data_IF_092914852247
#
_entry.id   IF_092914852247
#
_cell.length_a   1.000
_cell.length_b   1.000
_cell.length_c   1.000
_cell.angle_alpha   90.00
_cell.angle_beta   90.00
_cell.angle_gamma   90.00
#
_symmetry.space_group_name_H-M   'P 1'
#
loop_
_entity.id
_entity.type
_entity.pdbx_description
1 polymer ?
#
# COMPACT_ATOMS: atom_id res chain seq x y z
N UNK A 1 22.34 -35.07 -12.47
CA UNK A 1 21.40 -33.30 -11.94
C UNK A 1 21.96 -32.89 -11.02
N UNK A 2 21.32 -33.65 -10.28
CA UNK A 2 21.78 -33.05 -8.57
C UNK A 2 23.30 -33.04 -7.80
N UNK A 3 24.19 -33.44 -8.58
CA UNK A 3 25.38 -33.70 -8.14
C UNK A 3 25.98 -32.32 -8.31
N UNK A 4 25.39 -31.91 -9.68
CA UNK A 4 26.38 -30.47 -10.14
C UNK A 4 26.07 -29.39 -9.43
N UNK A 5 24.84 -28.84 -8.93
CA UNK A 5 24.08 -28.14 -8.29
C UNK A 5 24.72 -28.01 -6.77
N UNK A 6 24.84 -29.06 -6.00
CA UNK A 6 25.37 -29.32 -5.10
C UNK A 6 26.67 -29.03 -4.92
N UNK A 7 27.81 -29.20 -6.30
CA UNK A 7 29.18 -28.82 -6.29
C UNK A 7 29.02 -27.30 -5.97
N UNK A 8 28.14 -26.93 -7.10
CA UNK A 8 28.29 -25.33 -7.26
C UNK A 8 27.74 -24.85 -6.11
N UNK A 9 26.71 -25.32 -4.67
CA UNK A 9 25.88 -24.49 -3.58
C UNK A 9 27.45 -24.73 -2.77
N UNK A 10 28.22 -25.96 -2.88
CA UNK A 10 29.31 -26.45 -2.07
C UNK A 10 30.47 -24.98 -2.27
N UNK A 11 31.06 -25.05 -3.45
CA UNK A 11 31.72 -24.02 -4.11
C UNK A 11 31.34 -22.47 -3.02
N UNK A 12 30.51 -21.87 -3.47
CA UNK A 12 29.83 -20.99 -2.89
C UNK A 12 29.65 -20.57 -1.57
N UNK A 13 29.26 -21.85 -1.10
CA UNK A 13 29.44 -21.45 0.46
C UNK A 13 31.26 -21.32 1.15
N UNK A 14 31.71 -22.35 0.85
CA UNK A 14 32.96 -22.50 0.50
C UNK A 14 33.77 -21.51 0.90
N UNK A 15 33.51 -20.32 -0.21
CA UNK A 15 34.33 -18.94 -0.41
C UNK A 15 33.60 -17.97 0.60
N UNK A 16 32.32 -17.98 0.62
CA UNK A 16 31.15 -17.21 1.54
C UNK A 16 32.37 -17.32 3.03
N UNK A 17 32.43 -18.68 3.41
CA UNK A 17 33.00 -19.01 5.02
C UNK A 17 34.35 -18.44 5.19
N UNK A 18 35.28 -18.78 4.04
CA UNK A 18 36.59 -18.15 3.78
C UNK A 18 36.35 -16.86 4.33
N UNK A 19 35.64 -16.06 3.43
CA UNK A 19 35.60 -14.43 3.39
C UNK A 19 34.89 -14.01 4.91
N UNK A 20 34.05 -14.68 5.55
CA UNK A 20 33.86 -14.74 6.80
C UNK A 20 35.06 -14.79 7.74
N UNK A 21 35.63 -15.86 7.80
CA UNK A 21 37.00 -16.15 8.50
C UNK A 21 37.90 -15.38 8.79
N UNK A 22 38.22 -14.71 7.66
CA UNK A 22 39.16 -13.29 7.42
C UNK A 22 38.49 -11.72 7.96
N UNK A 23 37.26 -11.91 8.14
CA UNK A 23 36.96 -10.46 8.05
C UNK A 23 36.08 -10.59 9.51
N UNK A 24 36.09 -11.52 10.03
CA UNK A 24 34.97 -11.83 11.53
C UNK A 24 36.70 -11.13 12.30
N UNK A 25 37.87 -11.47 12.36
CA UNK A 25 38.98 -11.13 13.06
C UNK A 25 39.39 -10.21 13.18
N UNK A 26 39.66 -8.96 11.48
CA UNK A 26 39.97 -7.93 11.47
C UNK A 26 39.12 -6.91 11.47
N UNK A 27 37.59 -7.32 11.52
CA UNK A 27 36.16 -6.64 11.38
C UNK A 27 36.73 -4.95 10.56
N UNK A 28 37.09 -4.69 9.96
CA UNK A 28 37.05 -3.46 8.67
C UNK A 28 36.52 -3.50 8.40
N UNK A 29 35.99 -2.32 7.59
CA UNK A 29 34.92 -1.57 7.03
C UNK A 29 35.29 -1.45 5.49
N UNK A 30 36.52 -1.98 5.42
CA UNK A 30 36.66 -2.33 4.10
C UNK A 30 36.36 -3.48 3.14
N UNK A 31 35.82 -4.33 4.08
CA UNK A 31 35.26 -5.60 4.08
C UNK A 31 34.08 -5.76 2.80
N UNK A 32 33.17 -4.83 3.20
CA UNK A 32 31.90 -4.44 2.77
C UNK A 32 31.95 -4.41 0.93
N UNK A 33 33.36 -4.17 0.60
CA UNK A 33 32.97 -4.86 -0.66
C UNK A 33 34.04 -5.67 -1.44
N UNK A 34 34.89 -6.61 -0.10
CA UNK A 34 35.78 -7.17 -0.52
C UNK A 34 35.27 -8.51 -1.37
N UNK A 35 34.03 -9.30 -0.94
CA UNK A 35 33.63 -10.43 -1.22
C UNK A 35 33.04 -10.36 -3.09
N UNK A 36 33.28 -11.07 -3.73
CA UNK A 36 32.40 -11.03 -4.92
C UNK A 36 31.31 -11.84 -5.19
N UNK A 37 30.58 -11.34 -5.54
CA UNK A 37 28.89 -11.64 -5.84
C UNK A 37 28.68 -12.17 -7.21
N UNK A 38 29.74 -12.67 -7.72
CA UNK A 38 29.23 -12.06 -9.84
C UNK A 38 29.00 -13.90 -9.37
N UNK A 39 29.78 -14.99 -8.71
CA UNK A 39 29.33 -16.47 -8.93
C UNK A 39 27.16 -16.52 -8.12
N UNK A 40 27.20 -15.72 -7.66
CA UNK A 40 26.18 -15.74 -6.31
C UNK A 40 25.12 -15.06 -7.44
N UNK A 41 25.11 -13.88 -7.98
CA UNK A 41 24.06 -13.06 -9.24
C UNK A 41 23.96 -13.81 -10.44
N UNK A 42 25.02 -14.77 -11.19
CA UNK A 42 24.35 -16.32 -11.77
C UNK A 42 23.85 -17.22 -11.17
N UNK A 43 23.94 -17.40 -10.70
CA UNK A 43 22.68 -18.64 -9.93
C UNK A 43 21.38 -18.11 -9.58
N UNK A 44 21.26 -17.15 -9.14
CA UNK A 44 20.11 -16.21 -8.76
C UNK A 44 19.13 -16.07 -10.29
N UNK A 45 20.18 -16.02 -11.47
CA UNK A 45 19.40 -15.88 -12.64
C UNK A 45 19.17 -17.23 -13.43
N UNK A 46 20.10 -18.02 -13.44
CA UNK A 46 19.67 -19.62 -13.49
C UNK A 46 18.96 -19.97 -12.37
N UNK A 47 18.34 -19.78 -11.39
CA UNK A 47 17.06 -19.98 -10.51
C UNK A 47 15.66 -18.88 -10.35
N UNK A 48 16.33 -18.19 -10.99
CA UNK A 48 14.62 -17.44 -11.71
C UNK A 48 14.39 -17.58 -13.28
N UNK A 49 15.20 -17.87 -13.92
CA UNK A 49 14.80 -18.46 -15.19
C UNK A 49 14.51 -20.34 -15.16
N UNK A 50 14.71 -21.22 -14.20
CA UNK A 50 14.32 -22.42 -13.61
C UNK A 50 13.42 -22.49 -12.56
N UNK A 51 13.36 -23.80 -12.48
CA UNK A 51 12.10 -24.45 -12.02
C UNK A 51 12.67 -25.42 -10.40
N UNK A 52 13.97 -25.52 -10.54
CA UNK A 52 14.34 -26.04 -8.83
C UNK A 52 14.18 -25.15 -7.50
N UNK A 53 12.88 -25.40 -7.29
CA UNK A 53 12.81 -25.00 -5.38
C UNK A 53 13.95 -25.16 -4.62
N UNK A 54 14.56 -26.08 -4.75
CA UNK A 54 15.49 -26.57 -3.51
C UNK A 54 16.72 -25.48 -3.58
N UNK A 55 17.25 -25.75 -4.92
CA UNK A 55 18.70 -25.07 -5.21
C UNK A 55 18.11 -23.40 -4.70
N UNK A 56 17.13 -22.74 -4.90
CA UNK A 56 16.34 -21.20 -5.02
C UNK A 56 16.70 -21.18 -3.91
N UNK A 57 15.63 -22.17 -2.92
CA UNK A 57 15.64 -21.95 -1.36
C UNK A 57 17.31 -21.80 -0.63
N UNK A 58 17.88 -22.36 -0.98
CA UNK A 58 19.20 -22.78 -0.64
C UNK A 58 20.19 -21.10 -0.90
N UNK A 59 19.85 -20.80 -1.85
CA UNK A 59 20.36 -19.14 -2.18
C UNK A 59 19.39 -17.95 -1.30
N UNK A 60 18.20 -18.47 -0.93
CA UNK A 60 17.82 -17.56 0.15
C UNK A 60 18.22 -17.67 1.49
N UNK A 61 18.71 -18.94 1.80
CA UNK A 61 19.46 -19.21 2.94
C UNK A 61 20.92 -18.25 3.16
N UNK A 62 21.51 -18.87 2.03
CA UNK A 62 22.60 -17.84 1.33
C UNK A 62 22.64 -16.25 1.96
N UNK A 63 21.60 -15.83 1.26
CA UNK A 63 21.04 -14.64 1.54
C UNK A 63 21.31 -14.33 2.69
N UNK A 64 20.20 -14.46 3.18
CA UNK A 64 20.47 -14.78 5.08
C UNK A 64 21.47 -14.31 5.84
N UNK A 65 22.46 -15.47 5.43
CA UNK A 65 23.70 -15.58 6.02
C UNK A 65 24.55 -14.62 5.71
N UNK A 66 24.54 -14.22 4.39
CA UNK A 66 25.86 -12.83 4.04
C UNK A 66 25.11 -11.50 4.49
N UNK A 67 24.01 -11.49 4.48
CA UNK A 67 23.15 -9.87 4.95
C UNK A 67 23.08 -9.78 6.85
N UNK A 68 22.98 -11.31 7.11
CA UNK A 68 23.48 -11.23 8.89
C UNK A 68 24.72 -10.23 9.43
N UNK A 69 25.84 -11.37 8.47
CA UNK A 69 27.49 -11.00 8.32
C UNK A 69 27.78 -9.84 8.23
N UNK A 70 27.06 -8.86 7.37
CA UNK A 70 27.62 -8.22 6.53
C UNK A 70 26.84 -6.56 7.48
N UNK A 71 25.61 -7.17 8.22
CA UNK A 71 25.05 -6.12 8.95
C UNK A 71 25.25 -5.99 10.50
N UNK A 72 25.87 -7.12 10.86
CA UNK A 72 25.97 -7.81 12.28
C UNK A 72 27.43 -7.56 12.64
N UNK A 73 28.23 -8.61 11.84
CA UNK A 73 29.61 -8.46 12.24
C UNK A 73 30.31 -7.32 12.14
N UNK A 74 30.03 -7.07 10.45
CA UNK A 74 30.93 -6.20 9.61
C UNK A 74 30.52 -4.61 10.10
N UNK A 75 28.97 -4.69 9.96
CA UNK A 75 28.62 -3.96 10.31
C UNK A 75 28.13 -2.64 8.71
N UNK A 76 27.99 -2.78 7.94
CA UNK A 76 28.04 -2.44 6.87
C UNK A 76 26.96 -1.74 6.41
N UNK A 77 26.74 -0.36 5.53
CA UNK A 77 25.47 0.01 5.60
C UNK A 77 24.76 -0.69 4.72
N UNK A 78 22.96 0.02 4.31
CA UNK A 78 22.32 -1.25 3.74
C UNK A 78 22.39 -1.77 2.23
N UNK A 79 23.27 -0.58 1.62
CA UNK A 79 23.16 -0.61 0.29
C UNK A 79 24.01 -1.88 -0.15
N UNK A 80 25.24 -2.24 0.76
CA UNK A 80 25.61 -3.80 0.59
C UNK A 80 24.58 -4.87 1.30
N UNK A 81 23.81 -4.86 1.73
CA UNK A 81 22.89 -5.81 1.54
C UNK A 81 22.43 -6.66 -0.20
N UNK A 82 22.54 -7.82 -0.21
CA UNK A 82 21.99 -8.32 -1.06
C UNK A 82 20.42 -8.80 -0.91
N UNK A 83 19.78 -8.07 -2.30
CA UNK A 83 18.17 -8.07 -3.04
C UNK A 83 17.67 -9.46 -2.47
N UNK A 84 16.16 -9.67 -2.76
CA UNK A 84 15.61 -10.57 -2.87
C UNK A 84 16.15 -11.97 -3.81
N UNK A 85 16.39 -12.88 -3.60
CA UNK A 85 16.50 -14.04 -5.00
C UNK A 85 15.03 -14.38 -5.85
N UNK A 86 13.93 -14.22 -5.15
CA UNK A 86 12.72 -14.28 -6.08
C UNK A 86 12.52 -12.71 -7.01
N UNK A 87 12.18 -13.35 -8.22
CA UNK A 87 11.83 -12.05 -9.08
C UNK A 87 10.34 -11.38 -8.30
N UNK A 88 10.77 -10.12 -7.80
CA UNK A 88 9.55 -9.36 -7.82
C UNK A 88 8.81 -9.00 -8.85
N UNK A 89 8.40 -8.94 -9.80
CA UNK A 89 7.70 -8.49 -11.11
C UNK A 89 6.79 -7.69 -11.21
N UNK A 90 6.78 -6.71 -11.92
CA UNK A 90 5.65 -6.27 -11.96
C UNK A 90 4.11 -6.51 -11.54
N UNK A 91 3.93 -7.93 -12.13
CA UNK A 91 2.50 -8.65 -12.37
C UNK A 91 2.74 -8.65 -10.54
N UNK A 92 3.28 -9.82 -9.99
CA UNK A 92 3.58 -10.08 -8.71
C UNK A 92 3.43 -8.28 -7.83
N UNK A 93 3.47 -7.91 -8.11
CA UNK A 93 3.80 -6.33 -7.20
C UNK A 93 2.51 -5.56 -7.09
N UNK A 94 1.81 -6.22 -8.34
CA UNK A 94 0.31 -5.42 -8.83
C UNK A 94 -0.86 -5.88 -7.86
N UNK A 95 -0.73 -7.79 -8.02
CA UNK A 95 -1.81 -8.51 -8.05
C UNK A 95 -2.58 -8.19 -6.35
N UNK A 96 -1.06 -8.03 -5.30
CA UNK A 96 -2.33 -7.57 -4.16
C UNK A 96 -2.64 -6.04 -3.73
N UNK A 97 -2.29 -5.20 -4.19
CA UNK A 97 -3.48 -4.42 -3.99
C UNK A 97 -4.75 -4.47 -5.52
N UNK A 98 -4.42 -4.90 -6.27
CA UNK A 98 -5.50 -5.23 -6.84
C UNK A 98 -6.73 -6.30 -6.31
N UNK A 99 -6.20 -7.27 -6.16
CA UNK A 99 -7.57 -7.78 -4.97
C UNK A 99 -8.07 -7.80 -3.64
N UNK A 100 -6.90 -6.76 -3.16
CA UNK A 100 -7.57 -6.26 -1.92
C UNK A 100 -8.76 -5.25 -2.04
N UNK A 101 -8.06 -4.39 -3.53
CA UNK A 101 -9.49 -3.33 -3.99
C UNK A 101 -10.54 -3.65 -4.40
N UNK A 102 -10.27 -4.91 -5.38
CA UNK A 102 -11.88 -5.79 -5.60
C UNK A 102 -12.59 -6.24 -4.52
N UNK A 103 -11.53 -6.72 -3.35
CA UNK A 103 -12.33 -7.57 -2.59
C UNK A 103 -13.02 -7.00 -1.86
N UNK A 104 -12.57 -5.39 -1.71
CA UNK A 104 -12.89 -4.29 -0.67
C UNK A 104 -13.95 -3.78 -1.23
N UNK A 105 -14.33 -3.33 -2.35
CA UNK A 105 -15.34 -2.93 -3.39
C UNK A 105 -16.51 -4.33 -3.28
N UNK A 106 -16.32 -5.17 -3.47
CA UNK A 106 -17.48 -6.51 -3.56
C UNK A 106 -18.17 -6.31 -2.02
N UNK A 107 -17.19 -6.15 -0.87
CA UNK A 107 -17.93 -6.18 0.29
C UNK A 107 -18.50 -4.97 1.21
N UNK A 108 -18.16 -3.92 0.43
CA UNK A 108 -18.36 -2.37 0.89
C UNK A 108 -19.93 -2.27 0.83
N UNK A 109 -20.81 -2.55 -0.41
CA UNK A 109 -21.60 -2.35 -0.95
C UNK A 109 -22.59 -3.41 0.13
N UNK A 110 -22.18 -4.81 0.45
CA UNK A 110 -23.05 -5.25 0.79
C UNK A 110 -23.00 -5.68 3.09
N UNK A 111 -21.54 -4.91 3.11
CA UNK A 111 -21.30 -4.30 4.30
C UNK A 111 -22.87 -3.01 4.85
N UNK A 112 -22.75 -1.90 3.43
CA UNK A 112 -23.13 -0.64 3.86
C UNK A 112 -24.89 -1.29 4.15
N UNK A 113 -25.27 -2.29 3.29
CA UNK A 113 -26.65 -2.43 3.37
C UNK A 113 -26.93 -3.53 4.41
N UNK A 114 -26.23 -4.26 4.84
CA UNK A 114 -26.42 -4.99 6.80
C UNK A 114 -25.67 -4.53 8.07
N UNK A 115 -24.84 -3.83 8.14
CA UNK A 115 -24.63 -3.13 8.77
C UNK A 115 -25.22 -1.81 9.49
N UNK A 116 -25.69 -1.78 11.20
CA UNK A 116 -26.15 -0.44 11.57
C UNK A 116 -25.84 0.73 10.98
N UNK A 117 -24.43 0.96 10.32
CA UNK A 117 -24.04 2.44 9.63
C UNK A 117 -25.13 2.79 8.73
N UNK A 118 -25.91 2.29 7.68
CA UNK A 118 -26.99 2.50 6.81
C UNK A 118 -27.62 3.38 7.49
N UNK A 119 -28.25 3.61 8.34
CA UNK A 119 -28.82 4.63 8.83
C UNK A 119 -28.10 6.09 9.53
N UNK A 120 -27.10 5.27 9.59
CA UNK A 120 -26.07 6.80 10.92
C UNK A 120 -25.70 7.40 9.43
N UNK A 121 -24.89 7.00 8.04
CA UNK A 121 -24.60 7.13 6.94
C UNK A 121 -25.59 8.18 6.58
N UNK A 122 -26.64 7.25 5.74
CA UNK A 122 -28.30 8.37 5.63
C UNK A 122 -28.82 9.13 6.72
N UNK A 123 -28.51 9.42 7.92
CA UNK A 123 -28.42 10.32 8.25
C UNK A 123 -27.63 11.58 8.09
N UNK A 124 -26.02 11.20 8.14
CA UNK A 124 -25.41 12.39 8.06
C UNK A 124 -25.33 12.60 6.34
N UNK A 125 -25.98 12.26 5.03
CA UNK A 125 -25.88 12.61 3.67
C UNK A 125 -27.30 13.43 4.01
N UNK A 126 -28.45 13.06 4.51
CA UNK A 126 -29.38 14.07 4.58
C UNK A 126 -29.52 15.06 5.94
N UNK A 127 -28.34 14.90 6.58
CA UNK A 127 -28.33 16.17 7.67
C UNK A 127 -26.99 17.37 6.30
N UNK A 128 -26.69 16.89 5.58
CA UNK A 128 -26.07 17.56 5.01
C UNK A 128 -26.41 18.47 4.08
N UNK A 129 -27.87 17.66 3.11
CA UNK A 129 -28.81 18.13 2.37
C UNK A 129 -29.83 19.20 2.60
N UNK A 130 -30.43 18.89 4.15
CA UNK A 130 -31.18 20.02 4.80
C UNK A 130 -30.28 20.97 5.05
N UNK A 131 -28.73 21.16 5.38
CA UNK A 131 -28.45 22.08 5.48
C UNK A 131 -28.30 22.93 4.08
N UNK A 132 -28.02 22.31 3.31
CA UNK A 132 -27.70 23.24 2.25
C UNK A 132 -28.88 23.72 1.76
N UNK A 133 -30.31 23.25 1.90
CA UNK A 133 -31.52 23.67 1.75
C UNK A 133 -31.82 25.07 2.92
N UNK A 134 -31.25 24.87 4.17
CA UNK A 134 -31.42 25.84 4.96
C UNK A 134 -30.44 27.72 4.39
N UNK A 135 -29.68 27.01 3.93
CA UNK A 135 -28.83 27.83 3.11
C UNK A 135 -29.16 28.86 2.32
N UNK A 136 -29.52 27.65 1.07
CA UNK A 136 -30.39 28.19 0.16
C UNK A 136 -32.09 29.09 0.31
N UNK A 137 -32.54 28.51 1.17
CA UNK A 137 -33.84 29.21 2.07
C UNK A 137 -33.27 30.91 3.05
N UNK A 138 -32.13 30.70 3.98
CA UNK A 138 -31.86 32.06 4.27
C UNK A 138 -31.44 32.50 3.25
N UNK A 139 -30.89 32.23 2.41
CA UNK A 139 -30.73 33.67 1.07
C UNK A 139 -31.18 33.72 0.52
N UNK A 140 -32.41 32.89 0.45
CA UNK A 140 -33.76 33.64 -0.68
C UNK A 140 -34.14 34.17 0.34
N UNK A 141 -34.29 34.56 1.21
CA UNK A 141 -34.92 35.64 2.56
C UNK A 141 -34.39 36.79 2.97
N UNK A 142 -32.74 36.40 2.56
CA UNK A 142 -31.96 37.79 3.12
C UNK A 142 -32.08 38.66 1.38
N UNK A 143 -32.56 38.55 0.31
CA UNK A 143 -32.31 39.28 -0.25
C UNK A 143 -33.91 40.57 -0.69
N UNK A 144 -34.52 40.11 -0.20
CA UNK A 144 -35.35 41.34 0.04
C UNK A 144 -35.30 42.66 1.45
N UNK A 145 -34.80 43.47 0.79
CA UNK A 145 -34.41 44.69 0.97
C UNK A 145 -34.03 45.63 0.40
N UNK A 146 -34.89 47.00 0.67
CA UNK A 146 -34.44 48.16 -0.60
C UNK A 146 -34.64 48.35 -2.09
N UNK A 147 -35.99 49.09 -2.74
CA UNK A 147 -36.03 50.41 -1.83
C UNK A 147 -37.50 50.77 -3.08
N UNK A 148 -38.88 51.62 -2.44
CA UNK A 148 -39.51 52.30 -2.86
C UNK A 148 -39.60 52.20 -4.28
N UNK A 149 -40.60 52.34 -5.03
CA UNK A 149 -41.19 52.72 -6.23
C UNK A 149 -42.73 52.81 -6.48
N UNK A 150 -43.65 53.59 -5.90
CA UNK A 150 -44.94 54.19 -6.15
C UNK A 150 -45.39 53.45 -7.11
N UNK A 151 -46.60 53.06 -7.19
CA UNK A 151 -47.95 53.13 -8.04
C UNK A 151 -49.16 52.15 -7.36
N UNK A 152 -50.30 52.76 -7.85
CA UNK A 152 -51.87 53.14 -6.90
C UNK A 152 -52.13 51.57 -6.66
N UNK A 153 -52.83 51.46 -5.46
CA UNK A 153 -53.24 50.06 -5.06
C UNK A 153 -54.68 50.75 -5.54
N UNK A 154 -55.34 49.36 -6.19
CA UNK A 154 -57.20 49.72 -6.49
C UNK A 154 -56.68 47.69 -5.83
N UNK A 155 -57.19 47.76 -4.51
CA UNK A 155 -57.50 46.39 -3.94
C UNK A 155 -59.10 46.48 -3.55
N UNK A 156 -59.64 44.69 -4.08
CA UNK A 156 -60.67 44.32 -3.47
C UNK A 156 -60.48 43.52 -2.14
N UNK A 157 -60.60 43.70 -0.86
CA UNK A 157 -60.61 43.08 0.20
C UNK A 157 -61.31 41.50 0.54
N UNK A 158 -60.85 40.80 0.54
CA UNK A 158 -61.56 39.51 0.45
C UNK A 158 -60.96 39.06 2.60
N UNK A 159 -61.42 39.03 3.00
CA UNK A 159 -61.80 38.53 4.77
C UNK A 159 -61.61 37.06 4.70
N UNK A 160 -60.57 36.16 5.29
CA UNK A 160 -60.75 34.71 5.26
C UNK A 160 -61.16 34.57 6.70
N UNK A 161 -62.47 34.03 7.04
CA UNK A 161 -62.58 33.68 8.55
C UNK A 161 -62.39 32.38 8.49
N UNK A 162 -61.68 32.27 9.88
CA UNK A 162 -61.22 30.82 10.01
C UNK A 162 -62.09 30.51 10.98
N UNK A 163 -63.12 29.44 10.53
CA UNK A 163 -63.78 27.52 11.50
C UNK A 163 -63.31 26.79 11.39
N UNK A 164 -62.51 26.41 12.72
CA UNK A 164 -62.89 24.83 12.88
C UNK A 164 -63.62 24.22 13.30
N UNK A 165 -63.25 22.48 12.41
CA UNK A 165 -64.30 21.25 13.14
C UNK A 165 -62.92 20.36 13.43
#
# INVERSE_FOLDING_TARGET
HTSYRLVKLTNLYNELDKFFTQNEEKKEKTACNSYSLVTYFSYVDECQNGYDNDFCDELKNFRKKYNSFIKNVIKCEEKYLLPPVERIDAVDMTIIPFSFISVTSLILPILYKFTAYGPWISRLIGKKENILEYINEETHHTLNTYEIGNDNSNMPNYNIAYNSY
#
